data_IF_812898382318
#
_entry.id   IF_812898382318
#
_cell.length_a   1.000
_cell.length_b   1.000
_cell.length_c   1.000
_cell.angle_alpha   90.00
_cell.angle_beta   90.00
_cell.angle_gamma   90.00
#
_symmetry.space_group_name_H-M   'P 1'
#
loop_
_entity.id
_entity.type
_entity.pdbx_description
1 polymer ?
#
# COMPACT_ATOMS: atom_id res chain seq x y z
N UNK A 1 5.55 -12.93 2.09
CA UNK A 1 5.43 -11.67 2.83
C UNK A 1 4.06 -11.29 3.12
N UNK A 2 3.37 -10.56 4.26
CA UNK A 2 2.89 -10.36 5.05
C UNK A 2 1.88 -8.89 5.35
N UNK A 3 2.03 -8.43 6.02
CA UNK A 3 1.89 -7.04 6.23
C UNK A 3 1.47 -6.48 7.67
N UNK A 4 0.59 -5.70 8.02
CA UNK A 4 0.46 -4.67 9.66
C UNK A 4 -0.74 -5.60 9.86
N UNK A 5 -1.41 -6.29 9.24
CA UNK A 5 -2.25 -7.47 9.60
C UNK A 5 -1.45 -8.13 10.70
N UNK A 6 -0.18 -8.92 10.64
CA UNK A 6 0.50 -9.69 11.67
C UNK A 6 0.57 -8.84 12.90
N UNK A 7 0.37 -7.63 12.95
CA UNK A 7 0.28 -6.84 14.10
C UNK A 7 -1.25 -6.21 14.52
N UNK A 8 -2.48 -7.28 14.27
CA UNK A 8 -3.78 -7.08 14.04
C UNK A 8 -4.17 -5.55 13.88
N UNK A 9 -3.90 -4.54 13.25
CA UNK A 9 -3.83 -3.20 13.01
C UNK A 9 -5.69 -3.29 12.64
N UNK A 10 -6.22 -4.63 11.83
CA UNK A 10 -7.33 -4.35 11.21
C UNK A 10 -8.24 -4.89 12.36
N UNK A 11 -7.91 -5.35 13.21
CA UNK A 11 -8.51 -5.90 14.75
C UNK A 11 -9.32 -4.62 15.27
N UNK A 12 -7.61 -3.85 15.54
CA UNK A 12 -7.58 -2.98 16.91
C UNK A 12 -7.02 -2.27 17.11
N UNK A 13 -6.62 -0.83 18.14
CA UNK A 13 -5.34 -0.08 17.22
C UNK A 13 -4.06 -0.66 17.56
N UNK A 14 -3.02 -0.70 16.79
CA UNK A 14 -1.96 -1.62 17.57
C UNK A 14 -0.85 -1.13 18.19
N UNK A 15 -0.03 -1.44 19.01
CA UNK A 15 1.20 -0.61 19.47
C UNK A 15 2.01 -0.17 18.19
N UNK A 16 2.64 1.52 18.56
CA UNK A 16 3.73 1.79 17.80
C UNK A 16 4.73 2.39 18.05
N UNK A 17 5.50 2.10 17.44
CA UNK A 17 5.96 1.17 16.18
C UNK A 17 5.73 -0.37 16.59
N UNK A 18 5.12 -0.99 15.45
CA UNK A 18 4.97 -2.72 15.19
C UNK A 18 6.75 -3.03 15.10
N UNK A 19 7.18 -3.59 15.92
CA UNK A 19 8.29 -4.39 15.86
C UNK A 19 8.11 -6.08 15.59
N UNK A 20 9.48 -6.34 15.10
CA UNK A 20 9.33 -7.73 13.97
C UNK A 20 9.48 -8.90 16.02
N UNK A 21 9.88 -8.12 16.75
CA UNK A 21 10.07 -8.83 18.37
C UNK A 21 9.05 -9.71 19.19
N UNK A 22 7.95 -8.74 18.89
CA UNK A 22 6.53 -8.90 19.44
C UNK A 22 5.67 -9.84 18.91
N UNK A 23 5.21 -10.78 19.92
CA UNK A 23 4.28 -12.09 19.77
C UNK A 23 3.41 -11.89 18.67
N UNK A 24 3.15 -12.84 17.84
CA UNK A 24 2.05 -13.38 17.62
C UNK A 24 0.72 -12.53 17.90
N UNK A 25 -0.27 -11.60 17.33
CA UNK A 25 -1.21 -10.77 17.86
C UNK A 25 -2.68 -12.41 17.93
N UNK A 26 -2.94 -12.14 19.29
CA UNK A 26 -4.05 -13.75 19.23
C UNK A 26 -5.24 -13.50 18.44
N UNK A 27 -5.28 -13.33 17.40
CA UNK A 27 -6.21 -13.20 16.42
C UNK A 27 -6.39 -14.18 15.15
N UNK A 28 -7.54 -14.86 14.72
CA UNK A 28 -7.83 -15.72 13.47
C UNK A 28 -7.34 -15.19 12.37
N UNK A 29 -5.60 -15.51 11.38
CA UNK A 29 -4.87 -15.14 10.63
C UNK A 29 -4.04 -15.87 9.85
N UNK A 30 -4.46 -15.59 8.84
CA UNK A 30 -4.04 -16.96 7.38
C UNK A 30 -2.68 -16.62 7.60
N UNK A 31 -1.61 -15.84 7.92
CA UNK A 31 -0.36 -15.99 7.91
C UNK A 31 0.35 -16.61 8.92
N UNK A 32 -0.52 -16.49 10.12
CA UNK A 32 0.03 -18.14 10.95
C UNK A 32 0.00 -19.43 10.72
N UNK A 33 -0.63 -19.60 10.05
CA UNK A 33 -1.20 -20.87 9.25
C UNK A 33 0.07 -21.23 7.88
N UNK A 34 0.11 -20.36 7.11
CA UNK A 34 1.05 -20.26 6.46
C UNK A 34 2.63 -20.11 7.00
N UNK A 35 2.94 -19.17 8.47
CA UNK A 35 4.43 -19.26 9.01
C UNK A 35 4.34 -20.53 9.13
N UNK A 36 3.69 -21.14 10.04
CA UNK A 36 3.63 -22.39 10.46
C UNK A 36 4.40 -24.02 9.38
N UNK A 37 3.29 -23.74 8.62
CA UNK A 37 3.47 -24.58 7.24
C UNK A 37 4.85 -24.57 6.77
N UNK A 38 5.37 -22.87 6.55
CA UNK A 38 6.75 -22.94 5.66
C UNK A 38 7.78 -23.10 6.91
N UNK A 39 7.64 -23.05 8.31
CA UNK A 39 8.46 -23.37 9.21
C UNK A 39 8.72 -25.06 8.79
N UNK A 40 7.54 -25.66 9.14
CA UNK A 40 7.60 -27.03 9.00
C UNK A 40 8.76 -27.45 7.97
N UNK A 41 8.33 -27.01 6.52
CA UNK A 41 9.06 -27.24 5.43
C UNK A 41 10.48 -27.09 5.61
N UNK A 42 10.74 -26.10 5.94
CA UNK A 42 11.96 -25.46 6.47
C UNK A 42 13.07 -26.07 7.25
N UNK A 43 12.23 -26.62 7.99
CA UNK A 43 12.85 -27.70 9.46
C UNK A 43 13.22 -29.03 8.72
N UNK A 44 11.95 -29.32 7.71
CA UNK A 44 12.30 -30.79 7.12
C UNK A 44 13.51 -30.91 6.00
N UNK A 45 13.36 -30.07 5.23
CA UNK A 45 14.37 -29.74 4.12
C UNK A 45 15.66 -28.85 4.71
N UNK A 46 16.30 -28.75 5.61
CA UNK A 46 17.83 -28.17 5.99
C UNK A 46 17.36 -26.47 5.19
N UNK A 47 16.42 -25.75 4.72
CA UNK A 47 16.38 -24.24 4.42
C UNK A 47 15.80 -23.16 5.09
N UNK A 48 16.33 -22.61 5.04
CA UNK A 48 15.86 -20.73 5.81
C UNK A 48 14.28 -20.33 5.34
N UNK A 49 13.64 -19.38 5.72
CA UNK A 49 12.76 -18.47 4.95
C UNK A 49 13.17 -17.16 5.79
N UNK A 50 13.20 -16.28 5.09
CA UNK A 50 12.88 -14.52 5.73
C UNK A 50 11.16 -14.03 5.82
N UNK A 51 10.66 -13.42 6.40
CA UNK A 51 9.32 -13.32 6.60
C UNK A 51 9.58 -11.37 6.16
N UNK A 52 8.59 -10.48 5.33
CA UNK A 52 8.96 -9.68 5.33
C UNK A 52 7.53 -9.07 5.40
N UNK A 53 7.37 -8.00 6.34
CA UNK A 53 6.23 -7.04 6.82
C UNK A 53 6.14 -5.94 5.85
N UNK A 54 5.37 -5.55 5.04
CA UNK A 54 5.95 -4.36 4.02
C UNK A 54 4.40 -3.24 4.47
N UNK A 55 4.57 -2.05 4.71
CA UNK A 55 3.30 -1.54 4.36
C UNK A 55 2.74 -1.28 3.00
N UNK A 56 1.35 -0.25 2.98
CA UNK A 56 1.40 0.10 1.52
C UNK A 56 2.04 -0.25 0.42
N UNK A 57 1.99 -1.48 -0.30
CA UNK A 57 2.87 -1.42 -1.43
C UNK A 57 2.51 -0.51 -2.92
N UNK A 58 3.62 -0.07 -3.48
CA UNK A 58 3.13 1.23 -3.86
C UNK A 58 3.83 0.55 -5.46
N UNK A 59 3.23 -0.06 -6.44
CA UNK A 59 3.83 -0.53 -7.80
C UNK A 59 2.72 -0.92 -9.35
N UNK A 60 3.21 -1.42 -10.21
CA UNK A 60 2.55 -1.88 -10.98
C UNK A 60 1.88 -3.30 -10.78
N UNK A 61 0.79 -3.10 -11.19
CA UNK A 61 -0.17 -4.94 -10.64
C UNK A 61 -1.71 -4.09 -11.67
N UNK A 62 -2.00 -5.70 -12.40
CA UNK A 62 -3.46 -6.01 -12.99
C UNK A 62 -4.31 -5.98 -12.01
N UNK A 63 -5.25 -6.07 -12.20
CA UNK A 63 -6.35 -6.40 -11.26
C UNK A 63 -6.07 -6.68 -9.80
N UNK A 64 -5.14 -6.22 -9.51
CA UNK A 64 -4.95 -6.00 -7.96
C UNK A 64 -6.12 -5.74 -7.07
N UNK A 65 -6.44 -6.02 -6.27
CA UNK A 65 -7.63 -5.79 -5.74
C UNK A 65 -6.83 -4.64 -4.23
N UNK A 66 -5.81 -4.33 -3.85
CA UNK A 66 -4.98 -3.63 -3.23
C UNK A 66 -4.27 -2.60 -4.06
N UNK A 67 -4.61 -1.59 -4.82
CA UNK A 67 -3.66 -0.82 -5.67
C UNK A 67 -3.36 0.22 -5.70
N UNK A 68 -3.22 1.17 -4.43
CA UNK A 68 -3.68 2.71 -4.87
C UNK A 68 -3.03 3.24 -5.71
N UNK A 69 -1.93 3.23 -6.50
CA UNK A 69 -1.60 3.86 -8.00
C UNK A 69 -2.44 3.83 -9.26
N UNK A 70 -3.26 2.61 -9.08
CA UNK A 70 -4.21 2.25 -10.15
C UNK A 70 -5.16 3.31 -9.90
N UNK A 71 -5.80 3.37 -8.35
CA UNK A 71 -6.66 3.84 -8.07
C UNK A 71 -6.39 5.62 -7.93
N UNK A 72 -5.71 5.93 -7.97
CA UNK A 72 -5.10 7.33 -7.99
C UNK A 72 -4.86 7.74 -8.96
N UNK A 73 -4.41 6.87 -9.83
CA UNK A 73 -4.16 7.20 -11.55
C UNK A 73 -5.40 7.63 -12.40
N UNK A 74 -5.97 6.45 -12.31
CA UNK A 74 -7.77 5.93 -13.34
C UNK A 74 -8.08 7.10 -12.46
N UNK A 75 -8.78 7.90 -10.94
CA UNK A 75 -9.68 9.12 -10.27
C UNK A 75 -8.53 10.45 -11.19
N UNK A 76 -7.75 10.43 -11.14
CA UNK A 76 -6.87 11.43 -11.59
C UNK A 76 -6.79 11.81 -12.90
N UNK A 77 -6.91 10.69 -13.84
CA UNK A 77 -6.98 10.83 -15.47
C UNK A 77 -8.81 11.10 -15.46
N UNK A 78 -9.54 11.13 -14.53
CA UNK A 78 -11.17 11.27 -15.03
C UNK A 78 -11.34 12.46 -14.96
N UNK A 79 -10.60 13.42 -13.46
CA UNK A 79 -10.85 14.32 -13.59
C UNK A 79 -10.05 15.24 -14.47
N UNK A 80 -8.68 14.62 -14.78
CA UNK A 80 -8.53 15.50 -15.81
C UNK A 80 -9.24 15.82 -16.88
N UNK A 81 -9.60 14.86 -17.50
CA UNK A 81 -10.29 14.81 -18.75
C UNK A 81 -11.60 15.44 -18.66
N UNK A 82 -11.86 15.70 -17.18
CA UNK A 82 -13.43 16.40 -16.96
C UNK A 82 -12.91 18.03 -16.80
N UNK A 83 -11.64 18.25 -16.63
CA UNK A 83 -11.46 19.60 -16.82
C UNK A 83 -11.23 20.33 -15.25
N UNK A 84 -11.74 19.17 -14.12
CA UNK A 84 -11.81 19.61 -12.67
C UNK A 84 -10.33 19.33 -12.13
N UNK A 85 -10.52 19.83 -10.87
CA UNK A 85 -8.94 19.78 -10.16
C UNK A 85 -9.13 18.36 -9.59
N UNK A 86 -8.00 17.69 -8.69
CA UNK A 86 -7.97 16.53 -8.44
C UNK A 86 -8.43 16.51 -6.74
N UNK A 87 -9.47 16.91 -6.45
CA UNK A 87 -10.42 16.96 -4.74
C UNK A 87 -9.95 15.37 -4.07
N UNK A 88 -9.36 15.90 -2.68
CA UNK A 88 -9.17 14.80 -2.11
C UNK A 88 -10.48 14.30 -1.90
N UNK A 89 -10.41 12.69 -1.64
CA UNK A 89 -12.15 12.20 -2.08
C UNK A 89 -12.27 11.60 -0.19
N UNK A 90 -11.55 12.09 0.57
CA UNK A 90 -11.32 10.88 1.80
C UNK A 90 -11.84 11.95 2.81
N UNK A 91 -11.78 11.43 4.30
CA UNK A 91 -11.67 12.32 5.73
C UNK A 91 -10.72 12.41 5.88
N UNK A 92 -10.88 12.83 7.60
CA UNK A 92 -9.26 13.03 8.27
C UNK A 92 -8.39 11.52 8.03
N UNK A 93 -7.39 11.73 7.54
CA UNK A 93 -6.38 9.98 7.36
C UNK A 93 -5.14 10.42 8.55
N UNK A 94 -4.97 8.78 8.99
CA UNK A 94 -4.21 8.70 9.92
C UNK A 94 -2.65 8.66 9.12
N UNK A 95 -1.62 9.23 10.03
CA UNK A 95 -0.01 9.02 9.77
C UNK A 95 -0.07 7.40 9.32
N UNK A 96 0.66 7.46 8.11
CA UNK A 96 0.92 6.22 7.39
C UNK A 96 2.23 6.00 6.72
N UNK A 97 2.59 4.73 6.47
CA UNK A 97 3.50 4.35 5.52
C UNK A 97 3.33 4.01 4.11
N UNK A 98 4.32 3.97 3.11
CA UNK A 98 4.29 2.99 1.76
C UNK A 98 5.12 2.52 1.98
N UNK A 99 5.15 1.49 1.08
CA UNK A 99 6.59 0.98 -0.03
C UNK A 99 6.72 0.31 -1.26
N UNK A 100 7.78 1.30 -2.17
CA UNK A 100 7.81 1.15 -3.31
C UNK A 100 7.94 -0.10 -3.30
N UNK A 101 7.52 -1.16 -4.96
CA UNK A 101 7.24 -2.46 -5.16
C UNK A 101 9.30 -2.54 -5.53
N UNK A 102 9.44 -1.27 -5.91
CA UNK A 102 11.12 -1.77 -6.56
C UNK A 102 11.95 -2.04 -5.68
N UNK A 103 11.94 -1.22 -4.70
CA UNK A 103 12.76 -1.00 -3.15
C UNK A 103 12.08 -2.38 -2.39
N UNK A 104 11.24 -2.64 -2.19
CA UNK A 104 10.75 -3.81 -1.71
C UNK A 104 11.58 -5.36 -2.37
N UNK A 105 11.88 -5.22 -3.71
CA UNK A 105 12.20 -6.68 -4.65
C UNK A 105 13.80 -5.88 -4.35
N UNK A 106 14.39 -5.33 -4.20
CA UNK A 106 15.71 -4.53 -3.79
C UNK A 106 16.26 -5.19 -2.76
N UNK A 107 15.06 -4.74 -1.35
CA UNK A 107 15.83 -5.32 -0.24
C UNK A 107 15.49 -6.99 -0.50
N UNK A 108 14.98 -7.30 -0.72
CA UNK A 108 14.11 -9.41 -0.82
C UNK A 108 16.05 -9.77 -1.69
N UNK A 109 16.03 -9.13 -2.79
CA UNK A 109 17.27 -9.68 -3.50
C UNK A 109 18.41 -9.64 -2.51
N UNK A 110 19.01 -8.66 -1.75
CA UNK A 110 19.65 -8.00 -0.79
C UNK A 110 19.44 -9.19 0.33
N UNK A 111 18.45 -9.67 0.60
CA UNK A 111 18.38 -11.38 1.44
C UNK A 111 18.93 -12.04 1.33
N UNK A 112 19.28 -12.85 0.12
CA UNK A 112 19.66 -13.92 -0.89
C UNK A 112 21.04 -14.16 -0.70
N UNK A 113 22.02 -13.01 -0.42
CA UNK A 113 23.16 -13.17 -0.63
C UNK A 113 23.57 -12.92 1.07
N UNK A 114 22.57 -12.73 2.51
CA UNK A 114 23.21 -12.59 3.36
C UNK A 114 22.30 -13.32 4.33
N UNK A 115 23.21 -14.10 5.21
CA UNK A 115 22.36 -15.00 6.01
C UNK A 115 21.67 -14.21 7.48
N UNK A 116 22.25 -13.40 7.46
CA UNK A 116 21.64 -12.56 9.00
C UNK A 116 20.09 -12.54 8.54
N UNK A 117 19.47 -12.49 7.57
CA UNK A 117 18.35 -12.50 6.96
C UNK A 117 17.58 -14.13 7.38
N UNK A 118 18.57 -15.20 7.66
CA UNK A 118 18.01 -16.38 7.58
C UNK A 118 17.12 -16.52 8.76
N UNK A 119 15.24 -17.03 8.76
CA UNK A 119 14.82 -17.53 9.82
C UNK A 119 14.19 -16.11 10.41
N UNK A 120 14.92 -15.03 9.87
CA UNK A 120 14.42 -13.72 10.56
C UNK A 120 12.94 -13.35 10.22
N UNK A 121 12.59 -12.19 10.56
CA UNK A 121 11.23 -11.39 10.07
C UNK A 121 11.94 -9.67 10.15
N UNK A 122 11.38 -9.19 9.14
CA UNK A 122 11.83 -7.70 8.84
C UNK A 122 10.57 -6.94 8.30
N UNK A 123 10.48 -5.67 9.27
CA UNK A 123 9.23 -5.08 8.60
C UNK A 123 10.22 -3.83 7.51
N UNK A 124 9.63 -3.23 6.53
CA UNK A 124 10.01 -2.67 5.85
C UNK A 124 9.09 -1.45 4.79
N UNK A 125 9.51 -0.54 4.91
CA UNK A 125 8.88 0.87 3.90
C UNK A 125 9.25 1.77 3.25
N UNK A 126 9.29 3.06 2.94
CA UNK A 126 9.99 3.69 2.27
C UNK A 126 11.06 4.22 3.00
N UNK A 127 10.90 5.05 4.60
CA UNK A 127 11.83 5.19 5.30
C UNK A 127 10.86 6.92 5.69
N UNK A 128 9.81 7.42 4.81
CA UNK A 128 8.78 8.54 5.47
C UNK A 128 7.40 8.01 6.15
N UNK A 129 6.77 8.77 6.71
CA UNK A 129 5.84 9.20 6.62
C UNK A 129 5.04 9.69 6.30
N UNK A 130 3.77 10.10 5.90
CA UNK A 130 2.92 10.76 5.16
C UNK A 130 1.12 11.14 6.00
N UNK A 131 0.52 11.63 5.74
CA UNK A 131 -1.12 11.60 5.67
C UNK A 131 -1.54 11.97 4.16
N UNK A 132 -2.33 11.29 3.94
CA UNK A 132 -3.36 11.83 2.30
C UNK A 132 -3.44 13.19 2.39
N UNK A 133 -3.89 13.14 2.97
CA UNK A 133 -4.52 14.82 3.08
C UNK A 133 -3.27 16.31 2.62
N UNK A 134 -2.39 15.98 3.30
CA UNK A 134 -0.97 16.49 3.37
C UNK A 134 -0.35 16.61 2.01
N UNK A 135 -0.19 15.25 1.50
CA UNK A 135 0.53 15.29 0.43
C UNK A 135 -0.16 15.68 -1.16
N UNK A 136 -1.22 15.57 -0.44
CA UNK A 136 -2.79 15.20 -1.91
C UNK A 136 -2.44 16.73 -3.03
N UNK A 137 -1.86 17.77 -2.56
CA UNK A 137 -1.97 18.74 -3.17
C UNK A 137 -0.47 18.46 -4.30
N UNK A 138 0.42 18.00 -3.39
CA UNK A 138 2.21 17.99 -4.46
C UNK A 138 1.55 16.95 -5.36
N UNK A 139 0.60 15.68 -4.77
CA UNK A 139 0.50 14.51 -5.47
C UNK A 139 -0.71 14.86 -6.98
N UNK A 140 -1.82 15.45 -6.74
CA UNK A 140 -2.05 16.54 -8.00
C UNK A 140 -1.29 16.84 -8.31
N UNK A 141 -0.18 18.37 -8.58
CA UNK A 141 0.70 18.53 -9.32
C UNK A 141 1.29 17.69 -9.81
N UNK A 142 1.82 16.36 -9.68
CA UNK A 142 2.35 15.47 -10.99
C UNK A 142 1.77 14.84 -11.99
N UNK A 143 0.50 15.23 -11.56
CA UNK A 143 -0.89 14.97 -12.88
C UNK A 143 -0.72 16.15 -13.50
N UNK A 144 0.02 17.52 -13.11
CA UNK A 144 -0.52 18.90 -13.75
C UNK A 144 -1.84 19.60 -13.41
N UNK A 145 -2.30 18.89 -12.46
CA UNK A 145 -3.74 18.90 -11.49
C UNK A 145 -3.55 20.31 -10.23
N UNK A 146 -4.37 21.06 -10.03
CA UNK A 146 -4.67 21.64 -8.74
C UNK A 146 -5.15 20.24 -7.50
N UNK A 147 -4.37 20.62 -6.71
CA UNK A 147 -5.37 19.39 -5.62
C UNK A 147 -6.48 20.49 -4.27
N UNK A 148 -7.33 20.06 -4.54
CA UNK A 148 -8.21 20.64 -3.40
C UNK A 148 -8.72 19.97 -2.40
N UNK A 149 -9.11 20.45 -1.26
CA UNK A 149 -9.67 19.74 -0.13
C UNK A 149 -11.31 18.99 -0.90
N UNK A 150 -11.34 18.02 -0.08
CA UNK A 150 -13.20 17.66 -0.20
C UNK A 150 -13.03 17.00 0.99
N UNK A 151 -13.72 15.80 0.73
CA UNK A 151 -14.58 14.89 1.78
C UNK A 151 -15.22 13.39 1.45
N UNK A 152 -15.65 12.39 1.75
CA UNK A 152 -16.27 11.67 1.95
C UNK A 152 -16.85 11.06 0.28
N UNK A 153 -16.32 11.08 -0.35
CA UNK A 153 -16.36 10.86 -1.77
C UNK A 153 -16.20 9.67 -2.18
N UNK A 154 -16.65 8.36 -1.41
CA UNK A 154 -16.40 7.25 -1.92
C UNK A 154 -16.17 6.62 -3.70
N UNK A 155 -15.24 6.59 -4.07
CA UNK A 155 -14.95 6.40 -5.72
C UNK A 155 -15.70 5.12 -5.91
N UNK A 156 -15.50 4.65 -5.38
CA UNK A 156 -16.13 2.59 -5.39
C UNK A 156 -17.49 3.06 -6.09
N UNK A 157 -18.44 3.72 -5.83
CA UNK A 157 -19.66 4.15 -5.86
C UNK A 157 -20.01 4.90 -7.34
N UNK A 158 -19.08 5.14 -7.87
CA UNK A 158 -19.13 5.83 -9.23
C UNK A 158 -18.09 5.59 -10.37
N UNK A 159 -16.57 4.94 -9.58
CA UNK A 159 -15.59 4.88 -10.92
C UNK A 159 -15.84 3.77 -11.76
N UNK A 160 -16.78 3.03 -11.48
CA UNK A 160 -16.95 1.69 -12.61
C UNK A 160 -17.61 2.40 -13.46
N UNK A 161 -18.65 3.16 -13.26
CA UNK A 161 -19.59 3.46 -14.32
C UNK A 161 -18.73 4.86 -15.58
N UNK A 162 -17.67 5.13 -15.21
CA UNK A 162 -16.96 5.83 -16.25
C UNK A 162 -16.15 5.16 -16.92
N UNK A 163 -16.60 3.89 -17.56
CA UNK A 163 -15.47 3.12 -18.31
C UNK A 163 -15.51 3.72 -19.65
N UNK A 164 -16.91 4.24 -20.02
CA UNK A 164 -16.95 4.87 -21.16
C UNK A 164 -16.19 6.42 -21.60
N UNK A 165 -15.72 6.66 -20.52
CA UNK A 165 -15.11 8.23 -20.84
C UNK A 165 -13.37 7.41 -20.57
N UNK A 166 -13.25 6.71 -19.46
CA UNK A 166 -12.17 6.26 -19.94
C UNK A 166 -11.38 5.02 -20.90
N UNK A 167 -12.12 4.68 -21.47
CA UNK A 167 -11.73 4.49 -23.19
C UNK A 167 -11.04 5.45 -24.19
N UNK A 168 -11.91 6.55 -23.70
CA UNK A 168 -11.60 7.69 -24.45
C UNK A 168 -10.69 8.54 -24.16
N UNK A 169 -10.36 7.84 -23.18
CA UNK A 169 -9.03 8.64 -22.46
C UNK A 169 -7.83 7.46 -22.49
N UNK A 170 -7.79 6.74 -22.94
CA UNK A 170 -6.93 5.09 -23.19
C UNK A 170 -6.50 5.29 -24.80
N UNK A 171 -7.79 5.57 -25.60
CA UNK A 171 -7.59 5.74 -26.99
C UNK A 171 -6.48 7.44 -27.35
N UNK A 172 -7.18 7.72 -26.38
CA UNK A 172 -6.46 9.47 -26.76
C UNK A 172 -4.90 9.65 -26.70
N UNK A 173 -4.55 8.89 -25.60
CA UNK A 173 -3.14 8.91 -24.88
C UNK A 173 -2.39 7.69 -24.99
N UNK A 174 -2.98 6.35 -26.29
CA UNK A 174 -1.99 5.65 -26.86
C UNK A 174 -1.86 4.32 -25.47
N UNK A 175 -2.82 4.41 -25.06
CA UNK A 175 -2.93 3.10 -23.37
C UNK A 175 -3.08 1.99 -23.71
N UNK A 176 -2.87 0.91 -22.94
CA UNK A 176 -3.19 -0.57 -23.27
C UNK A 176 -4.57 -0.11 -22.67
N UNK A 177 -5.62 -1.29 -23.59
CA UNK A 177 -6.59 -1.36 -24.06
C UNK A 177 -7.68 -2.14 -22.94
N UNK A 178 -7.59 -1.61 -20.92
CA UNK A 178 -8.00 -2.15 -20.63
C UNK A 178 -8.93 -1.47 -20.00
N UNK A 179 -9.84 -1.85 -19.40
CA UNK A 179 -11.36 -1.34 -18.86
C UNK A 179 -10.97 -0.97 -17.35
N UNK A 180 -11.21 0.10 -16.91
CA UNK A 180 -10.74 0.58 -15.28
C UNK A 180 -11.18 -0.91 -14.52
N UNK A 181 -12.05 -1.57 -14.61
CA UNK A 181 -12.17 -3.25 -13.93
C UNK A 181 -10.57 -3.76 -13.81
N UNK A 182 -10.71 -3.92 -15.35
CA UNK A 182 -9.11 -5.30 -15.45
C UNK A 182 -7.89 -4.46 -15.33
N UNK A 183 -7.50 -3.07 -15.03
CA UNK A 183 -6.54 -2.31 -14.76
C UNK A 183 -6.64 -2.24 -13.00
N UNK A 184 -7.80 -1.85 -12.50
CA UNK A 184 -7.97 -1.73 -11.14
C UNK A 184 -8.56 -2.60 -9.97
N UNK A 185 -8.91 -3.94 -10.58
CA UNK A 185 -9.56 -4.61 -9.94
C UNK A 185 -10.84 -4.02 -8.85
N UNK A 186 -10.63 -4.28 -7.51
CA UNK A 186 -11.00 -3.65 -6.30
C UNK A 186 -10.71 -2.30 -5.29
N UNK A 187 -9.53 -2.32 -6.05
CA UNK A 187 -8.41 -1.23 -5.41
C UNK A 187 -9.40 -0.04 -4.98
N UNK A 188 -10.67 0.51 -5.60
CA UNK A 188 -11.11 1.80 -5.42
C UNK A 188 -12.16 1.14 -3.70
N UNK A 189 -12.49 0.33 -3.79
CA UNK A 189 -12.80 -0.11 -1.85
C UNK A 189 -11.61 0.05 -1.08
N UNK A 190 -10.37 -0.30 -1.39
CA UNK A 190 -8.80 -0.52 -0.75
C UNK A 190 -8.77 0.71 -0.48
N UNK A 191 -9.28 2.04 -2.11
CA UNK A 191 -8.80 3.98 -1.71
C UNK A 191 -9.74 3.97 -0.94
N UNK A 192 -10.43 4.16 -0.76
CA UNK A 192 -12.08 4.76 0.07
C UNK A 192 -11.42 4.08 1.61
N UNK A 193 -11.43 2.99 2.06
CA UNK A 193 -10.49 2.68 3.34
C UNK A 193 -9.81 3.55 3.31
N UNK A 194 -8.57 3.92 2.98
CA UNK A 194 -7.22 4.08 3.26
C UNK A 194 -7.65 6.14 3.17
N UNK A 195 -8.55 6.03 2.18
CA UNK A 195 -8.61 7.96 2.77
C UNK A 195 -9.57 8.04 3.68
N UNK A 196 -9.77 6.68 4.34
CA UNK A 196 -10.98 7.16 5.40
C UNK A 196 -12.34 7.82 4.61
N UNK A 197 -12.68 7.64 3.65
CA UNK A 197 -14.30 7.85 3.23
C UNK A 197 -15.11 8.01 3.87
N UNK A 198 -15.12 7.31 4.74
CA UNK A 198 -16.88 6.55 5.74
C UNK A 198 -16.82 6.98 7.41
N UNK A 199 -15.85 8.20 7.67
CA UNK A 199 -15.85 8.52 8.46
C UNK A 199 -15.28 10.05 8.66
N UNK A 200 -15.68 10.85 9.90
CA UNK A 200 -15.63 12.02 10.42
C UNK A 200 -14.07 11.83 11.33
N UNK A 201 -13.53 10.70 12.17
CA UNK A 201 -12.85 10.99 12.96
C UNK A 201 -11.47 9.88 12.28
N UNK A 202 -10.21 10.39 12.57
CA UNK A 202 -8.95 9.67 11.85
C UNK A 202 -8.91 8.25 12.81
N UNK A 203 -8.40 7.59 11.40
CA UNK A 203 -7.92 5.84 11.66
C UNK A 203 -7.37 6.10 12.76
N UNK A 204 -6.21 5.21 13.62
CA UNK A 204 -5.47 4.98 14.31
C UNK A 204 -4.38 4.71 13.00
N UNK A 205 -3.25 5.24 13.76
CA UNK A 205 -1.73 5.10 12.90
C UNK A 205 -1.47 3.29 13.10
N UNK A 206 -0.55 3.17 12.00
CA UNK A 206 -0.29 1.94 11.50
C UNK A 206 1.22 2.06 11.26
N UNK A 207 1.96 2.20 12.01
CA UNK A 207 3.18 2.20 12.14
C UNK A 207 4.04 1.47 12.42
N UNK A 208 5.56 1.36 11.34
CA UNK A 208 6.58 0.00 11.41
C UNK A 208 7.79 0.20 12.23
N UNK A 209 8.54 -0.55 12.70
CA UNK A 209 9.84 -0.01 12.94
C UNK A 209 10.63 -0.33 11.86
N UNK A 210 11.88 0.13 11.32
CA UNK A 210 12.56 -0.41 10.24
C UNK A 210 13.81 -0.70 10.87
N UNK A 211 14.08 -0.46 12.24
CA UNK A 211 15.74 -0.40 12.98
C UNK A 211 16.09 -2.00 12.37
N UNK A 212 15.71 -2.82 12.62
CA UNK A 212 15.92 -4.02 12.44
C UNK A 212 16.56 -4.19 11.05
N UNK A 213 16.14 -3.85 10.03
CA UNK A 213 16.49 -4.36 8.97
C UNK A 213 17.79 -3.46 8.55
N UNK A 214 17.63 -1.84 8.60
CA UNK A 214 19.02 -1.06 8.41
C UNK A 214 20.19 -1.70 9.37
N UNK A 215 19.92 -2.64 10.53
CA UNK A 215 21.02 -2.89 11.40
C UNK A 215 21.41 -3.99 10.76
N UNK A 216 20.34 -4.64 9.88
CA UNK A 216 21.16 -5.88 9.29
C UNK A 216 21.75 -5.63 7.77
N UNK A 217 22.14 -4.14 7.49
CA UNK A 217 23.29 -3.42 6.49
C UNK A 217 21.93 -3.29 5.50
N UNK A 218 20.47 -3.05 5.39
CA UNK A 218 19.81 -2.78 4.49
C UNK A 218 19.41 -1.04 4.35
N UNK A 219 20.27 -0.39 4.04
CA UNK A 219 20.19 1.49 4.41
C UNK A 219 18.96 2.41 3.10
N UNK A 220 18.78 1.39 2.44
CA UNK A 220 17.77 1.97 0.99
C UNK A 220 16.71 2.36 1.24
N UNK A 221 16.66 3.80 1.20
CA UNK A 221 14.71 4.34 1.32
C UNK A 221 14.60 5.06 0.14
N UNK A 222 13.69 5.93 -0.25
CA UNK A 222 12.96 6.06 -1.15
C UNK A 222 12.28 7.46 -0.51
N UNK A 223 11.76 8.26 -1.22
CA UNK A 223 10.61 9.70 -1.19
C UNK A 223 9.35 9.01 -1.24
N UNK A 224 8.53 9.06 -1.06
CA UNK A 224 6.86 8.41 -0.73
C UNK A 224 6.61 9.50 -2.71
N UNK A 225 6.84 10.32 -2.32
CA UNK A 225 6.21 10.93 -3.84
C UNK A 225 6.95 11.45 -4.76
#
# INVERSE_FOLDING_TARGET
LQGTKAYGAHVEPMKIPGLEREPRHPHKNFYWLQEDYLADFCHATGRSMTIWRPQIIFGHALNAPMNMLNAIGVYAAIMQARGLPLIYPGGPSAVTEAIDADLLARAIHFSFDNPDFDGQTFNITNGDVFRWQDIWSDLAGLFGMSGEAGGHQRLSDWIYDCDAEWRSIVSANGLKPYSIRELAGDSFFYADALFNAYTDSAPPPSLLSTIKLRQAGFHNCIDTL
#
